data_IF_411974684245
#
_entry.id   IF_411974684245
#
_cell.length_a   1.000
_cell.length_b   1.000
_cell.length_c   1.000
_cell.angle_alpha   90.00
_cell.angle_beta   90.00
_cell.angle_gamma   90.00
#
_symmetry.space_group_name_H-M   'P 1'
#
loop_
_entity.id
_entity.type
_entity.pdbx_description
1 polymer ?
#
# COMPACT_ATOMS: atom_id res chain seq x y z
N UNK A 1 -1.06 -12.74 -20.44
CA UNK A 1 -2.32 -13.38 -20.08
C UNK A 1 -3.14 -12.36 -19.54
N UNK A 2 -3.86 -11.52 -19.96
CA UNK A 2 -5.03 -10.64 -19.19
C UNK A 2 -5.18 -11.10 -18.00
N UNK A 3 -5.31 -10.14 -16.88
CA UNK A 3 -6.09 -10.19 -15.98
C UNK A 3 -7.58 -10.62 -15.72
N UNK A 4 -8.08 -12.01 -15.29
CA UNK A 4 -9.84 -12.63 -15.29
C UNK A 4 -10.69 -11.11 -15.16
N UNK A 5 -11.45 -11.15 -15.48
CA UNK A 5 -12.50 -10.14 -15.63
C UNK A 5 -12.80 -9.81 -14.34
N UNK A 6 -12.99 -8.51 -14.33
CA UNK A 6 -13.51 -7.65 -13.17
C UNK A 6 -14.07 -8.22 -12.33
N UNK A 7 -13.26 -8.42 -10.73
CA UNK A 7 -13.85 -8.77 -10.17
C UNK A 7 -15.10 -7.99 -9.32
N UNK A 8 -16.27 -8.28 -8.92
CA UNK A 8 -17.37 -6.91 -8.43
C UNK A 8 -17.00 -5.82 -7.21
N UNK A 9 -15.40 -5.92 -6.76
CA UNK A 9 -15.19 -5.22 -5.37
C UNK A 9 -13.84 -4.58 -6.18
N UNK A 10 -13.55 -4.43 -7.38
CA UNK A 10 -12.56 -3.48 -8.01
C UNK A 10 -13.60 -1.88 -8.07
N UNK A 11 -12.17 -1.11 -7.45
CA UNK A 11 -12.80 0.10 -7.17
C UNK A 11 -12.34 0.74 -8.85
N UNK A 12 -13.21 1.97 -9.51
CA UNK A 12 -12.74 2.05 -10.73
C UNK A 12 -11.30 2.31 -10.57
N UNK A 13 -10.87 1.88 -12.11
CA UNK A 13 -8.94 2.43 -12.34
C UNK A 13 -8.99 4.02 -12.11
N UNK A 14 -7.92 4.18 -12.62
CA UNK A 14 -7.62 5.37 -12.43
C UNK A 14 -8.18 6.22 -13.33
N UNK A 15 -8.30 5.77 -14.59
CA UNK A 15 -9.06 6.52 -16.02
C UNK A 15 -10.34 6.12 -15.98
N UNK A 16 -10.93 5.89 -14.56
CA UNK A 16 -12.75 6.09 -15.05
C UNK A 16 -13.34 7.02 -13.92
N UNK A 17 -12.26 7.47 -12.98
CA UNK A 17 -12.58 8.62 -12.48
C UNK A 17 -12.25 10.26 -12.71
N UNK A 18 -13.32 10.59 -12.38
CA UNK A 18 -13.21 11.95 -12.61
C UNK A 18 -11.25 12.99 -12.62
N UNK A 19 -11.61 13.92 -13.57
CA UNK A 19 -9.74 14.53 -13.54
C UNK A 19 -9.41 14.92 -12.22
N UNK A 20 -9.91 15.80 -11.42
CA UNK A 20 -10.00 16.53 -9.59
C UNK A 20 -10.06 15.57 -9.00
N UNK A 21 -10.34 14.16 -9.10
CA UNK A 21 -10.31 13.02 -8.12
C UNK A 21 -9.00 12.28 -8.38
N UNK A 22 -9.01 11.86 -9.60
CA UNK A 22 -7.42 11.41 -9.81
C UNK A 22 -6.12 12.37 -9.69
N UNK A 23 -6.48 13.73 -9.46
CA UNK A 23 -5.52 14.65 -9.46
C UNK A 23 -4.89 14.82 -7.41
N UNK A 24 -6.29 14.48 -7.05
CA UNK A 24 -5.98 14.35 -5.39
C UNK A 24 -5.65 13.09 -5.17
N UNK A 25 -5.79 11.67 -5.71
CA UNK A 25 -5.13 10.41 -5.67
C UNK A 25 -3.76 9.96 -5.89
N UNK A 26 -3.47 11.24 -7.33
CA UNK A 26 -1.87 10.85 -7.06
C UNK A 26 -1.00 12.00 -6.35
N UNK A 27 -1.81 13.05 -5.70
CA UNK A 27 -0.51 14.02 -4.59
C UNK A 27 -1.07 13.15 -3.83
N UNK A 28 -1.53 12.29 -3.13
CA UNK A 28 -1.36 11.32 -2.17
C UNK A 28 -0.69 10.24 -2.05
N UNK A 29 -0.19 9.68 -3.48
CA UNK A 29 0.30 8.39 -3.93
C UNK A 29 1.55 8.82 -4.24
N UNK A 30 1.99 10.18 -4.59
CA UNK A 30 3.20 10.79 -4.21
C UNK A 30 4.07 10.98 -2.98
N UNK A 31 2.95 11.55 -2.24
CA UNK A 31 3.51 11.69 -0.53
C UNK A 31 4.16 10.50 -0.11
N UNK A 32 3.20 9.02 -0.85
CA UNK A 32 3.58 7.62 -0.32
C UNK A 32 5.20 7.19 -1.01
N UNK A 33 5.47 7.60 -2.06
CA UNK A 33 6.73 7.65 -3.20
C UNK A 33 7.67 8.30 -2.31
N UNK A 34 7.08 9.23 -1.80
CA UNK A 34 8.38 9.48 -0.83
C UNK A 34 9.08 9.32 0.43
N UNK A 35 8.09 8.55 1.27
CA UNK A 35 8.13 7.33 2.25
C UNK A 35 8.81 6.44 1.79
N UNK A 36 8.57 5.53 0.49
CA UNK A 36 9.28 4.73 -0.60
C UNK A 36 10.95 4.91 -0.58
N UNK A 37 10.84 6.11 -1.45
CA UNK A 37 12.48 6.72 -1.36
C UNK A 37 13.70 6.67 0.42
N UNK A 38 12.73 7.53 1.16
CA UNK A 38 12.90 7.23 2.41
C UNK A 38 13.73 5.86 2.81
N UNK A 39 12.98 5.07 2.75
CA UNK A 39 12.99 3.70 3.00
C UNK A 39 14.11 2.98 1.62
N UNK A 40 14.86 3.76 1.07
CA UNK A 40 15.59 3.33 -0.38
C UNK A 40 16.37 3.93 0.59
N UNK A 41 16.68 4.81 0.82
CA UNK A 41 18.03 5.35 1.13
C UNK A 41 18.52 5.23 2.74
N UNK A 42 17.43 4.45 3.56
CA UNK A 42 17.98 4.02 4.59
C UNK A 42 18.22 2.04 4.47
N UNK A 43 18.31 1.69 3.23
CA UNK A 43 18.56 0.35 3.20
C UNK A 43 17.52 -0.74 3.45
N UNK A 44 16.34 0.14 3.27
CA UNK A 44 14.74 -0.87 3.59
C UNK A 44 14.49 -1.28 2.05
N UNK A 45 13.26 -2.21 1.71
CA UNK A 45 12.33 -2.67 1.16
C UNK A 45 12.04 -1.25 0.79
N UNK A 46 12.00 -1.11 -0.11
CA UNK A 46 11.28 0.78 -0.68
C UNK A 46 9.33 1.02 -1.38
N UNK A 47 8.77 0.32 0.30
CA UNK A 47 7.61 0.36 0.57
C UNK A 47 7.50 1.93 1.56
N UNK A 48 6.30 2.57 0.50
CA UNK A 48 6.12 3.52 1.47
C UNK A 48 4.20 3.46 0.95
N UNK A 49 4.27 4.11 2.48
CA UNK A 49 2.77 4.37 2.90
C UNK A 49 1.86 5.80 3.92
N UNK A 50 1.04 6.08 3.28
CA UNK A 50 0.42 7.27 3.76
C UNK A 50 -1.08 6.98 4.13
N UNK A 51 -1.60 7.46 5.60
CA UNK A 51 -3.07 6.93 6.04
C UNK A 51 -3.76 9.29 5.79
N UNK A 52 -4.79 9.40 4.99
CA UNK A 52 -5.33 10.62 5.14
C UNK A 52 -6.90 9.79 5.76
N UNK A 53 -7.41 11.32 6.22
CA UNK A 53 -8.29 11.49 6.82
C UNK A 53 -9.29 12.17 5.96
N UNK A 54 -10.57 11.00 5.17
CA UNK A 54 -11.34 11.29 4.53
C UNK A 54 -12.08 12.65 4.76
N UNK A 55 -12.37 12.83 5.85
CA UNK A 55 -13.44 14.35 6.17
C UNK A 55 -12.35 15.58 5.92
N UNK A 56 -11.43 15.45 6.36
CA UNK A 56 -10.25 16.89 6.74
C UNK A 56 -9.65 16.79 5.50
N UNK A 57 -9.72 15.71 4.64
CA UNK A 57 -8.07 15.48 3.05
C UNK A 57 -6.60 15.93 4.05
N UNK A 58 -6.39 15.57 5.34
CA UNK A 58 -4.71 15.58 5.87
C UNK A 58 -4.58 14.13 6.22
N UNK A 59 -3.23 14.16 5.95
CA UNK A 59 -2.23 12.54 6.26
C UNK A 59 -2.67 13.28 8.17
N UNK A 60 -3.15 11.75 8.19
CA UNK A 60 -2.68 11.80 10.12
C UNK A 60 -1.31 10.59 10.13
N UNK A 61 -1.22 9.50 8.87
CA UNK A 61 0.05 8.90 9.42
C UNK A 61 0.89 8.48 8.03
N UNK A 62 2.22 8.16 8.26
CA UNK A 62 3.02 8.27 7.60
C UNK A 62 3.98 6.50 7.57
N UNK A 63 4.21 5.94 6.96
CA UNK A 63 4.94 4.58 7.31
C UNK A 63 6.03 4.49 6.30
N UNK A 64 6.78 3.57 6.46
CA UNK A 64 8.02 3.01 5.25
C UNK A 64 8.50 1.39 6.14
N UNK A 65 8.34 0.58 5.69
CA UNK A 65 9.26 -0.59 5.71
C UNK A 65 10.93 -0.36 6.57
N UNK A 66 10.52 -0.81 7.89
CA UNK A 66 11.49 -1.06 8.47
C UNK A 66 11.99 -2.15 9.31
N UNK A 67 12.10 -3.49 8.73
CA UNK A 67 12.33 -4.75 8.89
C UNK A 67 13.71 -4.72 8.92
N UNK A 68 14.66 -4.62 8.29
CA UNK A 68 16.22 -4.64 8.99
C UNK A 68 16.89 -4.36 9.91
N UNK A 69 15.84 -2.75 10.20
CA UNK A 69 16.43 -1.51 11.41
C UNK A 69 15.64 -2.19 12.72
N UNK A 70 14.43 -2.61 12.44
CA UNK A 70 13.88 -3.51 13.95
C UNK A 70 14.17 -4.94 13.89
N UNK A 71 14.91 -5.86 13.28
CA UNK A 71 15.26 -7.09 12.87
C UNK A 71 13.70 -7.45 13.17
N UNK A 72 12.54 -7.09 12.84
CA UNK A 72 11.14 -7.75 12.71
C UNK A 72 10.17 -7.76 11.38
N UNK A 73 10.41 -8.91 10.76
CA UNK A 73 9.64 -9.29 9.93
C UNK A 73 7.92 -8.46 9.51
N UNK A 74 7.79 -8.23 10.59
CA UNK A 74 6.59 -7.79 10.73
C UNK A 74 6.17 -6.14 10.71
N UNK A 75 7.27 -5.50 10.56
CA UNK A 75 7.32 -4.01 10.65
C UNK A 75 7.74 -3.37 9.43
N UNK A 76 6.55 -3.70 8.39
CA UNK A 76 5.94 -3.17 7.45
C UNK A 76 5.43 -1.39 7.63
N UNK A 77 5.42 -0.48 6.25
CA UNK A 77 4.65 0.48 5.74
C UNK A 77 3.96 0.95 6.62
N UNK A 78 2.70 0.03 6.19
CA UNK A 78 1.09 -0.06 7.07
C UNK A 78 0.99 -0.02 8.07
N UNK A 79 2.31 -1.08 9.03
CA UNK A 79 1.95 -1.22 10.37
C UNK A 79 2.27 -0.13 11.25
N UNK A 80 3.58 0.29 10.46
CA UNK A 80 4.32 1.58 11.41
C UNK A 80 3.36 2.93 10.69
N UNK A 81 2.84 3.01 10.26
CA UNK A 81 1.81 3.93 9.50
C UNK A 81 0.46 3.85 10.91
N UNK A 82 -0.10 2.78 10.97
CA UNK A 82 -0.77 2.72 11.85
C UNK A 82 -0.19 2.71 13.58
N UNK A 83 0.86 2.30 13.76
CA UNK A 83 1.12 2.57 15.13
C UNK A 83 1.85 3.63 15.51
N UNK A 84 2.36 4.67 14.15
CA UNK A 84 2.38 5.99 14.48
C UNK A 84 0.87 6.75 14.84
N UNK A 85 0.02 6.59 13.77
CA UNK A 85 -1.25 7.18 14.28
C UNK A 85 -1.91 7.10 15.75
N UNK A 86 -1.80 5.58 16.29
CA UNK A 86 -2.36 5.28 17.63
C UNK A 86 -1.49 5.88 18.86
N UNK A 87 -0.11 6.16 18.46
CA UNK A 87 0.84 6.68 19.46
C UNK A 87 1.04 8.23 20.23
N UNK A 88 0.25 8.94 18.63
CA UNK A 88 -0.35 10.43 18.76
C UNK A 88 -0.64 10.54 20.18
N UNK A 89 -0.24 11.89 20.58
CA UNK A 89 -0.83 12.55 21.29
C UNK A 89 -1.25 13.76 21.55
N UNK A 90 -1.87 14.74 22.05
CA UNK A 90 -2.35 15.97 22.32
C UNK A 90 -2.62 16.44 23.33
N UNK A 91 -2.60 17.72 23.85
CA UNK A 91 -3.03 18.12 25.06
C UNK A 91 -4.57 18.86 25.12
N UNK A 92 -4.92 17.93 26.18
CA UNK A 92 -6.33 18.52 26.84
C UNK A 92 -6.27 20.09 26.87
N UNK A 93 -7.20 20.43 26.39
CA UNK A 93 -7.44 22.51 26.12
C UNK A 93 -8.16 22.66 27.26
N UNK A 94 -8.77 22.32 28.24
CA UNK A 94 -8.88 22.29 29.53
C UNK A 94 -8.65 21.96 30.84
N UNK A 95 -7.57 20.64 30.46
CA UNK A 95 -6.90 20.28 31.63
C UNK A 95 -5.29 20.15 31.92
N UNK A 96 -4.71 20.79 30.85
CA UNK A 96 -3.70 20.64 29.64
C UNK A 96 -3.20 19.16 29.67
N UNK A 97 -3.74 18.50 30.25
CA UNK A 97 -3.18 16.61 30.26
C UNK A 97 -2.88 16.30 29.09
N UNK A 98 -1.77 14.95 28.71
CA UNK A 98 -1.42 14.58 27.49
C UNK A 98 -2.69 13.13 28.01
N UNK A 99 -3.13 13.60 26.79
CA UNK A 99 -4.90 12.50 26.17
C UNK A 99 -4.45 11.96 24.72
N UNK A 100 -4.61 11.01 24.54
CA UNK A 100 -4.47 10.24 22.93
C UNK A 100 -5.18 11.25 22.07
N UNK A 101 -4.20 11.32 20.97
CA UNK A 101 -5.30 11.95 19.82
C UNK A 101 -6.36 11.46 19.26
N UNK A 102 -5.92 10.34 18.65
CA UNK A 102 -6.74 9.08 17.64
C UNK A 102 -6.86 8.17 18.25
N UNK A 103 -7.77 7.21 18.85
CA UNK A 103 -8.16 6.11 18.66
C UNK A 103 -8.59 5.17 17.71
N UNK A 104 -8.54 3.47 17.96
CA UNK A 104 -8.27 2.84 16.80
C UNK A 104 -9.76 3.08 15.57
N UNK A 105 -10.50 4.02 16.29
CA UNK A 105 -11.87 3.99 15.62
C UNK A 105 -11.13 5.02 13.90
N UNK A 106 -10.76 6.15 14.12
CA UNK A 106 -10.24 6.81 13.06
C UNK A 106 -9.84 6.07 11.73
N UNK A 107 -9.03 5.20 11.72
CA UNK A 107 -8.99 4.38 10.73
C UNK A 107 -10.42 4.03 9.65
N UNK A 108 -11.00 3.93 10.34
CA UNK A 108 -12.47 3.92 9.18
C UNK A 108 -12.70 4.92 8.69
N UNK A 109 -12.30 5.98 8.99
CA UNK A 109 -12.47 7.02 8.12
C UNK A 109 -11.45 7.04 7.62
N UNK A 110 -10.63 6.46 7.18
CA UNK A 110 -8.94 6.87 6.47
C UNK A 110 -8.87 5.95 5.18
N UNK A 111 -7.96 6.96 4.16
CA UNK A 111 -8.09 5.50 3.21
C UNK A 111 -6.28 5.71 2.82
N UNK A 112 -5.88 4.18 2.89
CA UNK A 112 -4.26 4.17 2.44
C UNK A 112 -4.47 4.26 1.66
N UNK A 113 -3.30 4.96 1.27
CA UNK A 113 -1.92 4.72 -0.36
C UNK A 113 -0.98 4.45 0.18
N UNK A 114 -0.27 3.05 -0.91
CA UNK A 114 0.50 2.19 -0.27
C UNK A 114 0.95 2.54 -2.27
N UNK A 115 2.76 2.20 -1.77
CA UNK A 115 3.32 2.46 -3.49
C UNK A 115 3.30 1.06 -3.76
N UNK A 116 3.18 -0.24 -3.17
CA UNK A 116 3.22 -1.64 -3.59
C UNK A 116 1.76 -2.07 -2.90
N UNK A 117 1.10 -3.07 -3.39
CA UNK A 117 -0.11 -3.75 -3.49
C UNK A 117 0.57 -4.46 -1.41
N UNK A 118 -0.28 -4.38 -0.53
CA UNK A 118 -0.50 -4.76 0.32
C UNK A 118 -0.46 -6.27 0.53
N UNK A 119 0.80 -7.12 1.52
CA UNK A 119 0.50 -8.27 1.48
C UNK A 119 -0.63 -9.14 2.23
N UNK A 120 -0.49 -10.29 2.16
CA UNK A 120 -1.90 -10.91 3.23
C UNK A 120 -1.74 -10.40 4.70
N UNK A 121 -0.96 -10.26 5.42
CA UNK A 121 -0.32 -9.85 6.61
C UNK A 121 -0.62 -8.79 6.80
N UNK A 122 -0.52 -7.59 5.82
CA UNK A 122 -0.81 -6.30 5.89
C UNK A 122 -2.38 -6.03 5.20
N UNK A 123 -3.06 -6.66 4.52
CA UNK A 123 -4.36 -6.90 3.89
C UNK A 123 -5.17 -7.24 4.73
N UNK A 124 -5.18 -8.29 5.95
CA UNK A 124 -5.92 -8.69 7.16
C UNK A 124 -5.65 -7.62 8.14
N UNK A 125 -4.64 -6.96 8.54
CA UNK A 125 -4.25 -5.54 9.77
C UNK A 125 -5.53 -4.72 9.17
N UNK A 126 -5.16 -4.29 7.98
CA UNK A 126 -6.05 -3.23 7.28
C UNK A 126 -7.93 -3.73 7.47
N UNK A 127 -8.09 -4.60 7.43
CA UNK A 127 -9.54 -4.94 7.47
C UNK A 127 -9.79 -5.11 8.58
N UNK A 128 -9.20 -5.92 9.57
CA UNK A 128 -9.22 -5.91 11.29
C UNK A 128 -9.15 -4.74 12.27
N UNK A 129 -9.16 -3.56 11.26
CA UNK A 129 -8.89 -2.12 11.88
C UNK A 129 -10.07 -1.11 10.95
N UNK A 130 -10.72 -2.16 10.21
CA UNK A 130 -12.19 -1.19 9.25
C UNK A 130 -10.89 -0.31 8.39
N UNK A 131 -10.20 -0.16 8.17
CA UNK A 131 -9.68 0.43 6.86
C UNK A 131 -10.78 0.17 5.57
N UNK A 132 -11.06 1.75 5.30
CA UNK A 132 -12.52 1.38 3.79
C UNK A 132 -12.06 1.50 2.49
N UNK A 133 -10.65 2.21 2.14
CA UNK A 133 -10.34 2.53 0.80
C UNK A 133 -8.92 2.19 0.98
N UNK A 134 -8.14 1.42 -0.12
CA UNK A 134 -6.98 1.38 -0.25
C UNK A 134 -6.48 1.43 -1.80
N UNK A 135 -5.43 2.32 -1.84
CA UNK A 135 -5.06 2.94 -3.41
C UNK A 135 -3.51 2.89 -3.09
N UNK A 136 -2.93 1.99 -4.71
CA UNK A 136 -1.98 0.93 -4.39
C UNK A 136 -1.07 1.39 -5.74
N UNK A 137 0.08 1.63 -6.12
CA UNK A 137 0.66 1.35 -6.76
C UNK A 137 1.22 0.40 -7.80
N UNK A 138 2.14 -0.51 -7.38
CA UNK A 138 2.58 -1.76 -8.14
C UNK A 138 1.97 -2.87 -7.13
N UNK A 139 1.47 -4.24 -8.25
CA UNK A 139 1.03 -5.01 -7.58
C UNK A 139 1.88 -6.09 -7.22
N UNK A 140 1.67 -6.95 -6.17
CA UNK A 140 2.56 -7.53 -5.47
C UNK A 140 2.42 -9.03 -5.86
N UNK A 141 3.14 -9.60 -6.50
CA UNK A 141 2.61 -11.13 -7.33
C UNK A 141 3.01 -11.86 -6.61
N UNK A 142 3.89 -12.06 -5.13
CA UNK A 142 4.33 -13.06 -4.50
C UNK A 142 3.37 -13.20 -3.14
N UNK A 143 2.79 -12.06 -2.65
CA UNK A 143 2.37 -11.74 -1.35
C UNK A 143 1.42 -10.85 -1.37
N UNK A 144 0.71 -10.86 -2.11
CA UNK A 144 -0.33 -9.69 -2.23
C UNK A 144 -1.27 -10.20 -1.87
N UNK A 145 -2.20 -9.45 -1.20
CA UNK A 145 -3.20 -9.87 -0.16
C UNK A 145 -4.34 -9.15 -0.95
N UNK A 146 -4.62 -8.55 -2.26
CA UNK A 146 -5.64 -7.67 -2.18
C UNK A 146 -6.03 -8.03 -3.51
N UNK A 147 -5.53 -9.04 -4.09
CA UNK A 147 -5.54 -10.09 -5.57
C UNK A 147 -4.41 -10.33 -6.40
N UNK A 148 -3.43 -9.64 -6.22
CA UNK A 148 -2.13 -10.25 -6.38
C UNK A 148 -1.85 -11.96 -5.88
N UNK A 149 -2.39 -12.43 -4.73
CA UNK A 149 -2.40 -14.16 -4.75
C UNK A 149 -3.33 -14.26 -3.72
N UNK A 150 -3.94 -12.96 -3.19
CA UNK A 150 -5.11 -13.94 -2.56
C UNK A 150 -5.88 -12.03 -2.38
N UNK A 151 -7.49 -12.66 -1.60
CA UNK A 151 -8.69 -11.71 -1.99
C UNK A 151 -9.50 -11.47 -0.27
N UNK A 152 -7.86 -10.81 0.42
CA UNK A 152 -8.19 -10.76 2.14
C UNK A 152 -8.75 -9.50 2.14
N UNK A 153 -8.88 -8.43 1.63
CA UNK A 153 -9.76 -7.38 1.46
C UNK A 153 -11.32 -7.51 1.43
N UNK A 154 -11.96 -8.76 1.06
CA UNK A 154 -13.16 -9.16 0.57
C UNK A 154 -13.30 -10.14 1.35
N UNK A 155 -14.72 -11.13 1.69
CA UNK A 155 -14.72 -12.05 2.48
C UNK A 155 -14.71 -13.30 1.85
N UNK A 156 -14.03 -14.15 2.53
CA UNK A 156 -13.99 -15.75 1.67
C UNK A 156 -15.55 -15.94 1.83
N UNK A 157 -15.67 -16.51 0.49
CA UNK A 157 -16.95 -17.19 0.42
C UNK A 157 -17.87 -16.42 -0.72
N UNK A 158 -17.91 -15.17 -1.25
CA UNK A 158 -18.18 -14.53 -2.06
C UNK A 158 -18.19 -14.70 -3.82
N UNK A 159 -16.99 -15.92 -3.97
CA UNK A 159 -16.95 -15.80 -5.38
C UNK A 159 -17.00 -17.78 -5.32
N UNK A 160 -17.28 -18.31 -4.26
CA UNK A 160 -17.65 -19.58 -4.70
C UNK A 160 -18.79 -20.61 -4.33
N UNK A 161 -19.48 -19.56 -3.82
CA UNK A 161 -20.80 -20.06 -3.17
C UNK A 161 -21.71 -19.80 -4.46
N UNK A 162 -21.82 -20.86 -5.37
CA UNK A 162 -23.20 -21.30 -6.91
C UNK A 162 -24.04 -21.20 -5.91
N UNK A 163 -24.69 -21.61 -5.03
CA UNK A 163 -26.04 -21.24 -4.25
C UNK A 163 -26.60 -20.13 -3.62
N UNK A 164 -25.77 -19.09 -3.69
CA UNK A 164 -26.09 -17.88 -3.19
C UNK A 164 -26.62 -17.24 -3.96
N UNK A 165 -28.31 -16.59 -4.38
CA UNK A 165 -28.71 -15.61 -4.65
C UNK A 165 -28.11 -14.38 -4.72
N UNK A 166 -27.95 -13.71 -5.78
CA UNK A 166 -27.42 -12.21 -6.54
C UNK A 166 -27.49 -11.51 -5.36
N UNK A 167 -28.45 -11.29 -4.61
CA UNK A 167 -28.55 -10.07 -3.55
C UNK A 167 -27.64 -10.61 -2.13
N UNK A 168 -27.49 -11.70 -2.42
CA UNK A 168 -26.26 -12.35 -0.63
C UNK A 168 -25.20 -12.13 -1.09
N UNK A 169 -24.64 -12.03 -2.67
CA UNK A 169 -23.22 -12.03 -3.11
C UNK A 169 -22.72 -10.64 -2.79
N UNK A 170 -24.00 -9.79 -2.63
CA UNK A 170 -23.54 -7.93 -2.72
C UNK A 170 -23.51 -7.45 -2.00
N UNK A 171 -23.40 -8.43 -0.27
CA UNK A 171 -23.71 -7.88 1.18
C UNK A 171 -21.97 -7.70 1.39
N UNK A 172 -21.77 -6.99 1.46
CA UNK A 172 -20.45 -6.65 1.77
C UNK A 172 -20.00 -7.05 3.55
N UNK A 173 -18.97 -8.04 3.66
CA UNK A 173 -18.68 -8.60 4.89
C UNK A 173 -18.90 -7.35 5.98
N UNK A 174 -18.54 -7.31 7.37
CA UNK A 174 -18.05 -6.31 8.09
C UNK A 174 -16.18 -6.35 7.75
N UNK A 175 -15.88 -5.31 7.56
CA UNK A 175 -14.04 -5.22 7.70
C UNK A 175 -14.06 -4.67 6.32
N UNK A 176 -14.57 -5.87 5.05
CA UNK A 176 -14.29 -5.79 3.45
C UNK A 176 -14.12 -4.21 2.97
N UNK A 177 -13.27 -3.92 1.92
CA UNK A 177 -12.16 -2.32 1.68
C UNK A 177 -12.55 -2.62 0.39
N UNK A 178 -12.43 -1.58 -0.32
CA UNK A 178 -12.03 -1.24 -1.76
C UNK A 178 -10.71 -1.02 -1.94
N UNK A 179 -10.52 -1.25 -3.07
CA UNK A 179 -8.91 -1.16 -3.90
C UNK A 179 -8.74 -0.76 -4.66
N UNK A 180 -8.03 0.14 -4.77
CA UNK A 180 -7.57 0.46 -6.55
C UNK A 180 -5.75 0.83 -6.92
N UNK A 181 -5.97 -0.19 -8.13
CA UNK A 181 -4.31 -0.66 -8.14
C UNK A 181 -3.79 0.64 -9.57
N UNK A 182 -2.46 0.44 -9.66
CA UNK A 182 -2.26 1.43 -10.82
C UNK A 182 -1.59 2.57 -10.27
N UNK A 183 -1.75 3.29 -9.56
CA UNK A 183 -1.43 4.78 -8.90
C UNK A 183 0.31 5.06 -9.26
N UNK A 184 0.87 5.38 -9.77
CA UNK A 184 2.24 5.67 -10.24
C UNK A 184 2.80 4.88 -9.99
N UNK A 185 2.16 3.76 -10.84
CA UNK A 185 2.88 2.36 -10.96
C UNK A 185 4.17 2.20 -11.10
N UNK A 186 4.59 2.45 -12.37
CA UNK A 186 5.56 2.69 -13.14
C UNK A 186 7.09 3.37 -11.86
N UNK A 187 6.46 4.35 -10.81
CA UNK A 187 7.85 4.92 -10.27
C UNK A 187 7.94 4.03 -9.41
N UNK A 188 6.65 3.20 -8.52
CA UNK A 188 6.83 1.78 -7.45
C UNK A 188 7.62 0.94 -8.01
N UNK A 189 7.30 0.12 -9.31
CA UNK A 189 8.43 -0.45 -9.67
C UNK A 189 9.73 -0.07 -9.93
N UNK A 190 10.15 0.94 -10.03
CA UNK A 190 11.76 1.68 -10.56
C UNK A 190 11.76 1.48 -9.01
N UNK A 191 11.32 2.11 -8.30
CA UNK A 191 11.62 1.59 -6.49
C UNK A 191 12.07 0.45 -5.86
N UNK A 192 11.19 -0.21 -6.57
CA UNK A 192 11.67 -2.08 -5.86
C UNK A 192 13.16 -2.21 -6.78
N UNK A 193 13.25 -1.98 -8.44
CA UNK A 193 14.34 -2.30 -9.24
C UNK A 193 15.43 -1.63 -8.79
N UNK A 194 15.62 -0.54 -8.19
CA UNK A 194 16.60 0.41 -7.19
C UNK A 194 16.55 -0.45 -6.41
N UNK A 195 16.05 -0.65 -5.59
CA UNK A 195 16.35 -1.53 -4.21
C UNK A 195 17.19 -2.93 -4.70
N UNK A 196 16.78 -3.80 -5.59
CA UNK A 196 17.13 -4.98 -6.27
C UNK A 196 18.63 -4.71 -7.12
N UNK A 197 18.74 -3.78 -7.24
CA UNK A 197 20.15 -3.43 -8.09
C UNK A 197 21.11 -2.79 -7.03
N UNK A 198 20.60 -2.09 -6.24
CA UNK A 198 21.69 -1.42 -5.16
C UNK A 198 22.65 -3.01 -4.54
N UNK A 199 24.12 -2.54 -4.42
CA UNK A 199 24.83 -3.69 -3.69
C UNK A 199 24.55 -3.86 -2.64
N UNK A 200 23.97 -4.98 -1.72
CA UNK A 200 23.59 -5.01 -0.98
C UNK A 200 25.37 -5.82 0.20
N UNK A 201 25.98 -4.66 0.26
CA UNK A 201 27.39 -5.13 0.96
C UNK A 201 27.28 -6.18 1.90
N UNK A 202 26.53 -6.93 2.21
CA UNK A 202 25.91 -7.89 3.21
C UNK A 202 25.77 -9.15 2.40
N UNK A 203 25.39 -8.93 1.42
CA UNK A 203 24.91 -10.15 0.25
C UNK A 203 26.41 -10.91 -0.14
N UNK A 204 26.26 -12.80 -0.15
CA UNK A 204 27.02 -12.97 -0.22
C UNK A 204 27.52 -12.84 -2.38
N UNK A 205 28.73 -12.66 -2.79
CA UNK A 205 28.75 -12.13 -4.16
C UNK A 205 27.79 -13.33 -5.08
N UNK A 206 27.09 -12.24 -6.06
CA UNK A 206 26.09 -13.24 -6.85
C UNK A 206 26.73 -13.68 -8.12
N UNK A 207 26.54 -14.28 -8.86
CA UNK A 207 26.84 -15.41 -9.94
C UNK A 207 27.00 -13.77 -10.84
N UNK A 208 27.51 -13.31 -11.49
CA UNK A 208 27.54 -12.23 -12.76
C UNK A 208 26.66 -11.91 -13.54
N UNK A 209 26.29 -12.98 -14.30
CA UNK A 209 25.21 -13.13 -15.23
C UNK A 209 23.95 -12.25 -14.99
N UNK A 210 22.82 -12.50 -13.47
CA UNK A 210 21.79 -11.93 -13.62
C UNK A 210 21.84 -10.48 -13.25
N UNK A 211 23.14 -9.59 -12.82
CA UNK A 211 23.32 -8.48 -12.72
C UNK A 211 23.50 -7.43 -13.86
N UNK A 212 23.81 -7.48 -14.79
CA UNK A 212 23.79 -6.87 -15.92
C UNK A 212 22.46 -6.79 -16.59
N UNK A 213 21.73 -7.81 -16.83
CA UNK A 213 20.69 -7.72 -17.41
C UNK A 213 19.51 -7.14 -16.60
N UNK A 214 19.48 -7.00 -15.50
CA UNK A 214 18.94 -6.49 -14.34
C UNK A 214 19.47 -4.67 -14.55
N UNK A 215 20.14 -4.62 -14.49
CA UNK A 215 20.97 -2.75 -15.03
C UNK A 215 20.32 -2.79 -16.38
N UNK A 216 20.48 -2.96 -17.12
CA UNK A 216 20.05 -2.77 -18.60
C UNK A 216 18.73 -2.85 -18.93
N UNK A 217 17.94 -3.49 -18.23
CA UNK A 217 16.10 -3.45 -17.71
C UNK A 217 16.16 -2.23 -17.24
N UNK A 218 16.93 -1.90 -16.13
CA UNK A 218 16.50 -0.24 -15.52
C UNK A 218 17.24 0.77 -16.47
N UNK A 219 17.62 0.88 -17.37
CA UNK A 219 17.90 2.11 -18.17
C UNK A 219 17.37 2.18 -19.30
N UNK A 220 17.22 1.26 -19.61
CA UNK A 220 16.05 0.86 -20.89
C UNK A 220 14.53 1.55 -20.67
N UNK A 221 14.27 1.48 -19.04
CA UNK A 221 13.17 2.28 -18.94
C UNK A 221 13.64 3.47 -18.13
N UNK A 222 14.51 3.75 -18.00
CA UNK A 222 14.94 5.52 -17.21
C UNK A 222 15.12 5.69 -18.80
N UNK A 223 15.61 5.25 -19.95
CA UNK A 223 15.56 6.37 -21.18
C UNK A 223 14.16 6.58 -21.84
N UNK A 224 13.35 5.36 -21.65
CA UNK A 224 11.86 5.52 -22.61
C UNK A 224 11.00 6.49 -21.66
N UNK A 225 11.86 7.39 -20.84
CA UNK A 225 11.28 8.15 -19.74
C UNK A 225 11.90 9.71 -20.21
N UNK A 226 13.06 9.71 -20.75
CA UNK A 226 13.52 10.56 -21.29
C UNK A 226 13.86 11.64 -22.84
N UNK A 227 12.82 10.82 -23.40
CA UNK A 227 12.69 10.89 -24.78
C UNK A 227 10.78 11.46 -24.90
#
# INVERSE_FOLDING_TARGET
MDPPASTPFSNPQPTERSEEERQTHLLFMREALSMAELALTTNETPVGCIFVHQPTQTIIGRGMNATNASYNGTRHAEFIAISSILSQTSLDPETGEKRKRYGPEILKECTLYVTVEPCIMCASLLRQFGVRNVFFGASNEKFGGCGGVLNIHVGNGASDREDEGEEDRRRRHEGDYEVSGGWLREEAILMLRRFYVQENGRAPEPKRRGKEERVLKMVELLEEKGG
#
